data_IF_735671082319
#
_entry.id   IF_735671082319
#
_cell.length_a   1.000
_cell.length_b   1.000
_cell.length_c   1.000
_cell.angle_alpha   90.00
_cell.angle_beta   90.00
_cell.angle_gamma   90.00
#
_symmetry.space_group_name_H-M   'P 1'
#
loop_
_entity.id
_entity.type
_entity.pdbx_description
1 polymer ?
2 non-polymer ?
3 water ?
#
# COMPACT_ATOMS: atom_id res chain seq x y z
N UNK A 10 29.75 -9.62 28.67
CA UNK A 10 28.66 -10.00 29.58
C UNK A 10 27.39 -10.43 28.85
N UNK A 11 26.44 -10.96 29.63
CA UNK A 11 25.21 -11.58 29.10
C UNK A 11 24.30 -10.62 28.32
N UNK A 12 24.03 -9.45 28.92
CA UNK A 12 23.18 -8.46 28.25
C UNK A 12 23.86 -7.86 27.03
N UNK A 13 25.18 -7.63 27.15
CA UNK A 13 25.98 -7.17 26.01
C UNK A 13 25.88 -8.20 24.88
N UNK A 14 26.04 -9.47 25.22
CA UNK A 14 25.97 -10.53 24.22
C UNK A 14 24.60 -10.59 23.57
N UNK A 15 23.53 -10.49 24.36
CA UNK A 15 22.18 -10.53 23.79
C UNK A 15 22.01 -9.40 22.80
N UNK A 16 22.40 -8.19 23.19
CA UNK A 16 22.25 -7.03 22.29
C UNK A 16 23.19 -7.11 21.07
N UNK A 17 24.40 -7.64 21.26
CA UNK A 17 25.31 -7.92 20.12
C UNK A 17 24.65 -8.87 19.12
N UNK A 18 24.10 -9.97 19.61
CA UNK A 18 23.43 -10.95 18.76
C UNK A 18 22.25 -10.34 17.98
N UNK A 19 21.42 -9.51 18.63
CA UNK A 19 20.30 -8.85 17.94
C UNK A 19 20.85 -7.98 16.83
N UNK A 20 21.95 -7.28 17.09
CA UNK A 20 22.60 -6.39 16.07
C UNK A 20 23.13 -7.17 14.87
N UNK A 21 23.78 -8.31 15.15
CA UNK A 21 24.30 -9.15 14.11
C UNK A 21 23.16 -9.68 13.27
N UNK A 22 22.13 -10.17 13.96
CA UNK A 22 20.92 -10.65 13.26
C UNK A 22 20.31 -9.58 12.40
N UNK A 23 20.16 -8.38 12.95
CA UNK A 23 19.59 -7.27 12.19
C UNK A 23 20.44 -6.99 10.95
N UNK A 24 21.75 -7.01 11.11
CA UNK A 24 22.65 -6.78 9.97
C UNK A 24 22.39 -7.80 8.83
N UNK A 25 22.36 -9.08 9.18
CA UNK A 25 22.19 -10.14 8.18
C UNK A 25 20.79 -10.15 7.57
N UNK A 26 19.77 -9.99 8.43
CA UNK A 26 18.37 -9.95 7.95
C UNK A 26 18.10 -8.66 7.17
N UNK A 27 18.97 -7.65 7.30
CA UNK A 27 18.83 -6.45 6.48
C UNK A 27 19.38 -6.69 5.08
N UNK A 28 20.45 -7.49 5.01
CA UNK A 28 21.21 -7.70 3.78
C UNK A 28 20.60 -8.70 2.81
N UNK A 29 19.84 -9.66 3.34
CA UNK A 29 19.35 -10.76 2.53
C UNK A 29 17.97 -11.16 2.96
N UNK A 30 17.22 -11.79 2.06
CA UNK A 30 15.95 -12.38 2.44
C UNK A 30 16.19 -13.43 3.54
N UNK A 31 15.20 -13.61 4.44
CA UNK A 31 15.44 -14.33 5.68
C UNK A 31 15.72 -15.84 5.46
N UNK A 32 15.23 -16.39 4.34
CA UNK A 32 15.58 -17.78 3.95
C UNK A 32 17.08 -17.99 3.68
N UNK A 33 17.80 -16.90 3.42
CA UNK A 33 19.25 -16.96 3.16
C UNK A 33 20.09 -16.53 4.37
N UNK A 34 19.48 -16.50 5.56
CA UNK A 34 20.22 -16.17 6.78
C UNK A 34 20.02 -17.33 7.74
N UNK A 35 21.13 -17.92 8.21
CA UNK A 35 21.05 -19.08 9.11
C UNK A 35 21.56 -18.74 10.51
N UNK A 36 21.18 -19.58 11.48
CA UNK A 36 21.75 -19.46 12.82
C UNK A 36 23.27 -19.59 12.78
N UNK A 37 23.77 -20.56 12.01
CA UNK A 37 25.22 -20.73 11.86
C UNK A 37 25.91 -19.43 11.39
N UNK A 38 25.27 -18.71 10.46
CA UNK A 38 25.87 -17.46 9.96
C UNK A 38 25.87 -16.38 11.03
N UNK A 39 24.78 -16.33 11.78
CA UNK A 39 24.65 -15.38 12.88
C UNK A 39 25.72 -15.68 13.96
N UNK A 40 25.83 -16.95 14.35
CA UNK A 40 26.85 -17.39 15.32
C UNK A 40 28.23 -17.00 14.82
N UNK A 41 28.53 -17.33 13.56
CA UNK A 41 29.84 -16.99 12.99
C UNK A 41 30.14 -15.46 13.02
N UNK A 42 29.20 -14.65 12.54
CA UNK A 42 29.33 -13.19 12.59
C UNK A 42 29.50 -12.65 14.01
N UNK A 43 28.81 -13.28 14.96
CA UNK A 43 28.90 -12.88 16.37
C UNK A 43 30.15 -13.40 17.08
N UNK A 44 30.85 -14.35 16.48
CA UNK A 44 32.05 -14.92 17.10
C UNK A 44 31.72 -15.93 18.17
N UNK A 45 30.56 -16.58 18.06
CA UNK A 45 30.16 -17.59 19.08
C UNK A 45 29.73 -18.90 18.44
N UNK A 46 29.48 -19.92 19.27
CA UNK A 46 29.05 -21.22 18.77
C UNK A 46 27.55 -21.22 18.48
N UNK A 47 27.13 -22.17 17.64
CA UNK A 47 25.74 -22.38 17.32
C UNK A 47 24.86 -22.58 18.58
N UNK A 48 25.23 -23.52 19.49
CA UNK A 48 24.43 -23.67 20.73
C UNK A 48 24.35 -22.37 21.55
N UNK A 49 25.43 -21.59 21.57
CA UNK A 49 25.38 -20.35 22.36
C UNK A 49 24.32 -19.34 21.83
N UNK A 50 24.07 -19.33 20.51
CA UNK A 50 22.98 -18.50 19.97
C UNK A 50 21.64 -18.94 20.57
N UNK A 51 21.42 -20.26 20.65
CA UNK A 51 20.17 -20.77 21.22
C UNK A 51 20.06 -20.54 22.74
N UNK A 52 21.16 -20.19 23.39
CA UNK A 52 21.09 -19.78 24.80
C UNK A 52 20.26 -18.50 24.95
N UNK A 53 20.31 -17.65 23.92
CA UNK A 53 19.65 -16.32 23.94
C UNK A 53 18.31 -16.27 23.26
N UNK A 54 18.15 -17.08 22.22
CA UNK A 54 16.91 -17.15 21.45
C UNK A 54 16.57 -18.61 21.17
N UNK A 55 15.33 -19.03 21.42
CA UNK A 55 14.97 -20.46 21.25
C UNK A 55 14.81 -20.91 19.79
N UNK A 56 14.80 -19.97 18.85
CA UNK A 56 14.77 -20.33 17.45
C UNK A 56 14.99 -19.12 16.54
N UNK A 57 15.09 -19.41 15.25
CA UNK A 57 15.34 -18.38 14.26
C UNK A 57 14.27 -17.29 14.26
N UNK A 58 13.01 -17.69 14.38
CA UNK A 58 11.93 -16.68 14.36
C UNK A 58 12.03 -15.67 15.50
N UNK A 59 12.38 -16.12 16.69
CA UNK A 59 12.41 -15.23 17.84
C UNK A 59 13.53 -14.19 17.66
N UNK A 60 14.63 -14.60 17.03
CA UNK A 60 15.76 -13.71 16.73
C UNK A 60 15.37 -12.73 15.63
N UNK A 61 14.71 -13.25 14.60
CA UNK A 61 14.20 -12.39 13.52
C UNK A 61 13.26 -11.34 14.10
N UNK A 62 12.36 -11.77 15.01
CA UNK A 62 11.42 -10.82 15.67
C UNK A 62 12.14 -9.77 16.51
N UNK A 63 13.20 -10.20 17.22
CA UNK A 63 13.99 -9.28 18.05
C UNK A 63 14.71 -8.24 17.18
N UNK A 64 15.28 -8.69 16.08
CA UNK A 64 15.90 -7.76 15.11
C UNK A 64 14.87 -6.78 14.57
N UNK A 65 13.69 -7.30 14.21
CA UNK A 65 12.61 -6.47 13.65
C UNK A 65 12.11 -5.44 14.65
N UNK A 66 12.02 -5.84 15.92
CA UNK A 66 11.69 -4.89 17.00
C UNK A 66 12.69 -3.73 17.06
N UNK A 67 13.96 -4.04 17.00
CA UNK A 67 14.96 -2.96 16.99
C UNK A 67 14.80 -2.04 15.77
N UNK A 68 14.64 -2.65 14.60
CA UNK A 68 14.48 -1.92 13.33
C UNK A 68 13.22 -1.05 13.35
N UNK A 69 12.14 -1.64 13.84
CA UNK A 69 10.84 -0.95 13.95
C UNK A 69 10.92 0.26 14.88
N UNK A 70 11.58 0.09 16.04
CA UNK A 70 11.82 1.21 16.95
C UNK A 70 12.63 2.33 16.31
N UNK A 71 13.65 1.93 15.56
CA UNK A 71 14.50 2.88 14.84
C UNK A 71 13.63 3.71 13.86
N UNK A 72 12.91 3.04 12.96
CA UNK A 72 12.10 3.79 11.96
C UNK A 72 11.06 4.66 12.65
N UNK A 73 10.33 4.11 13.61
CA UNK A 73 9.35 4.94 14.32
C UNK A 73 9.99 6.24 14.91
N UNK A 74 11.19 6.12 15.48
CA UNK A 74 11.87 7.28 16.06
C UNK A 74 12.24 8.27 14.98
N UNK A 75 12.54 7.77 13.79
CA UNK A 75 12.89 8.63 12.66
C UNK A 75 11.73 9.50 12.23
N UNK A 76 10.50 9.11 12.57
CA UNK A 76 9.31 9.92 12.23
C UNK A 76 9.15 11.21 13.06
N UNK A 77 9.90 11.31 14.16
CA UNK A 77 9.72 12.42 15.08
C UNK A 77 10.44 13.62 14.50
N UNK A 78 9.72 14.74 14.36
CA UNK A 78 10.22 15.95 13.67
C UNK A 78 9.59 17.17 14.34
N UNK A 79 10.39 18.21 14.67
CA UNK A 79 9.85 19.39 15.34
C UNK A 79 8.72 20.04 14.57
N UNK A 80 7.71 20.52 15.31
CA UNK A 80 6.57 21.20 14.70
C UNK A 80 6.86 22.67 14.47
N UNK A 81 7.71 22.93 13.47
CA UNK A 81 8.22 24.27 13.21
C UNK A 81 8.34 24.48 11.70
N UNK A 82 8.02 25.69 11.27
CA UNK A 82 8.15 26.04 9.84
C UNK A 82 7.11 25.35 8.96
N UNK A 83 7.20 25.56 7.63
CA UNK A 83 6.19 25.02 6.70
C UNK A 83 6.11 23.49 6.85
N UNK A 84 4.90 22.94 6.76
CA UNK A 84 4.70 21.50 7.00
C UNK A 84 5.36 20.64 5.94
N UNK A 85 5.33 21.10 4.69
CA UNK A 85 5.91 20.32 3.58
C UNK A 85 7.37 20.01 3.84
N UNK A 86 8.13 21.04 4.28
CA UNK A 86 9.54 20.84 4.58
C UNK A 86 9.80 19.85 5.72
N UNK A 87 8.93 19.85 6.73
CA UNK A 87 9.03 18.89 7.82
C UNK A 87 8.88 17.48 7.25
N UNK A 88 7.83 17.30 6.46
CA UNK A 88 7.62 15.96 5.85
C UNK A 88 8.79 15.55 4.95
N UNK A 89 9.34 16.49 4.18
CA UNK A 89 10.49 16.18 3.32
C UNK A 89 11.65 15.69 4.17
N UNK A 90 11.89 16.33 5.32
CA UNK A 90 12.99 15.88 6.19
C UNK A 90 12.79 14.45 6.68
N UNK A 91 11.55 14.15 7.10
CA UNK A 91 11.24 12.78 7.52
C UNK A 91 11.40 11.82 6.31
N UNK A 93 13.49 11.95 3.91
CA UNK A 93 14.96 11.68 3.78
C UNK A 93 15.38 10.56 4.70
N UNK A 94 14.96 10.66 5.96
CA UNK A 94 15.30 9.64 6.96
C UNK A 94 14.64 8.28 6.64
N UNK A 95 13.41 8.35 6.13
CA UNK A 95 12.67 7.16 5.73
C UNK A 95 13.40 6.43 4.60
N UNK A 96 13.81 7.15 3.55
CA UNK A 96 14.57 6.51 2.48
C UNK A 96 15.96 6.04 2.91
N UNK A 97 16.58 6.77 3.85
CA UNK A 97 17.88 6.32 4.41
C UNK A 97 17.64 4.94 5.04
N UNK A 98 16.58 4.85 5.83
CA UNK A 98 16.24 3.59 6.50
C UNK A 98 16.01 2.46 5.51
N UNK A 99 15.17 2.72 4.51
CA UNK A 99 14.81 1.72 3.48
C UNK A 99 16.06 1.25 2.73
N UNK A 100 16.92 2.19 2.36
CA UNK A 100 18.21 1.85 1.74
C UNK A 100 19.01 0.89 2.63
N UNK A 101 19.19 1.28 3.88
CA UNK A 101 20.03 0.56 4.87
C UNK A 101 19.53 -0.87 5.08
N UNK A 102 18.22 -1.05 4.96
CA UNK A 102 17.57 -2.32 5.28
C UNK A 102 16.90 -2.95 4.06
N UNK A 103 17.32 -2.52 2.87
CA UNK A 103 16.51 -2.79 1.66
C UNK A 103 16.10 -4.24 1.42
N UNK A 104 17.09 -5.14 1.27
CA UNK A 104 16.71 -6.51 0.96
C UNK A 104 15.80 -7.14 2.00
N UNK A 105 16.03 -6.87 3.28
CA UNK A 105 15.14 -7.39 4.33
C UNK A 105 13.76 -6.75 4.35
N UNK A 106 13.74 -5.42 4.14
CA UNK A 106 12.48 -4.66 3.99
C UNK A 106 11.64 -5.21 2.83
N UNK A 107 12.26 -5.41 1.67
CA UNK A 107 11.52 -5.91 0.50
C UNK A 107 10.97 -7.29 0.82
N UNK A 108 11.80 -8.15 1.42
CA UNK A 108 11.35 -9.51 1.72
C UNK A 108 10.19 -9.51 2.70
N UNK A 109 10.28 -8.70 3.75
CA UNK A 109 9.25 -8.63 4.78
C UNK A 109 7.95 -8.10 4.20
N UNK A 111 6.98 -7.71 0.96
CA UNK A 111 6.41 -8.44 -0.20
C UNK A 111 5.87 -9.80 0.23
N UNK A 112 6.34 -10.30 1.37
CA UNK A 112 5.70 -11.41 2.08
C UNK A 112 4.33 -11.03 2.63
N UNK A 113 4.21 -9.87 3.28
CA UNK A 113 2.92 -9.42 3.84
C UNK A 113 2.52 -10.11 5.15
N UNK A 114 1.29 -9.83 5.64
CA UNK A 114 0.73 -10.46 6.85
C UNK A 114 0.55 -12.01 6.80
N UNK A 115 0.40 -12.58 5.61
CA UNK A 115 0.26 -14.03 5.50
C UNK A 115 1.52 -14.78 5.96
N UNK A 116 2.68 -14.34 5.51
CA UNK A 116 3.97 -14.95 5.84
C UNK A 116 4.38 -14.52 7.27
N UNK A 117 4.10 -13.27 7.62
CA UNK A 117 4.52 -12.74 8.92
C UNK A 117 3.92 -13.48 10.09
N UNK A 118 4.67 -13.58 11.19
CA UNK A 118 4.10 -14.08 12.43
C UNK A 118 3.16 -13.02 12.95
N UNK A 119 2.36 -13.38 13.93
CA UNK A 119 1.49 -12.41 14.59
C UNK A 119 2.34 -11.26 15.14
N UNK A 120 3.49 -11.61 15.67
CA UNK A 120 4.39 -10.63 16.25
C UNK A 120 4.94 -9.71 15.16
N UNK A 121 5.42 -10.28 14.04
CA UNK A 121 5.98 -9.41 12.98
C UNK A 121 4.92 -8.49 12.38
N UNK A 122 3.73 -9.02 12.11
CA UNK A 122 2.61 -8.17 11.64
C UNK A 122 2.25 -7.05 12.58
N UNK A 123 2.25 -7.35 13.89
CA UNK A 123 2.00 -6.34 14.91
C UNK A 123 3.08 -5.25 14.90
N UNK A 124 4.36 -5.64 14.80
CA UNK A 124 5.46 -4.68 14.74
C UNK A 124 5.30 -3.77 13.50
N UNK A 125 5.03 -4.36 12.34
CA UNK A 125 4.87 -3.55 11.12
C UNK A 125 3.69 -2.57 11.31
N UNK A 126 2.57 -3.10 11.80
CA UNK A 126 1.42 -2.22 12.06
C UNK A 126 1.72 -1.11 13.05
N UNK A 127 2.55 -1.40 14.05
CA UNK A 127 2.90 -0.40 15.07
C UNK A 127 3.70 0.76 14.44
N UNK A 128 4.53 0.44 13.44
CA UNK A 128 5.26 1.48 12.68
C UNK A 128 4.26 2.34 11.85
N UNK A 129 3.32 1.69 11.16
CA UNK A 129 2.30 2.40 10.41
C UNK A 129 1.50 3.32 11.32
N UNK A 130 1.11 2.80 12.49
CA UNK A 130 0.42 3.64 13.45
C UNK A 130 1.29 4.81 14.00
N UNK A 131 2.58 4.57 14.25
CA UNK A 131 3.50 5.64 14.66
C UNK A 131 3.55 6.77 13.63
N UNK A 132 3.60 6.39 12.34
CA UNK A 132 3.55 7.40 11.27
C UNK A 132 2.25 8.21 11.35
N UNK A 133 1.12 7.50 11.49
CA UNK A 133 -0.19 8.12 11.60
C UNK A 133 -0.25 9.15 12.74
N UNK A 134 0.18 8.74 13.93
CA UNK A 134 0.19 9.62 15.11
C UNK A 134 1.02 10.89 14.86
N UNK A 135 2.18 10.74 14.25
CA UNK A 135 3.02 11.91 13.96
C UNK A 135 2.40 12.86 12.95
N UNK A 136 1.80 12.30 11.89
CA UNK A 136 1.17 13.15 10.89
C UNK A 136 0.02 13.92 11.52
N UNK A 137 -0.83 13.28 12.31
CA UNK A 137 -1.90 14.02 12.96
C UNK A 137 -1.40 15.09 13.92
N UNK A 138 -0.30 14.82 14.62
CA UNK A 138 0.30 15.81 15.52
C UNK A 138 0.68 17.08 14.76
N UNK A 139 1.31 16.90 13.60
CA UNK A 139 1.72 18.04 12.79
C UNK A 139 0.53 18.79 12.20
N UNK A 140 -0.53 18.06 11.84
CA UNK A 140 -1.76 18.67 11.34
C UNK A 140 -2.54 19.35 12.46
N UNK A 141 -2.16 19.07 13.71
CA UNK A 141 -2.80 19.61 14.93
C UNK A 141 -4.25 19.14 15.03
N UNK A 142 -4.44 17.85 14.73
CA UNK A 142 -5.76 17.23 14.78
C UNK A 142 -5.77 16.09 15.78
N UNK A 143 -6.69 16.14 16.75
CA UNK A 143 -6.76 15.08 17.74
C UNK A 143 -7.93 14.12 17.51
N UNK A 144 -9.00 14.62 16.90
CA UNK A 144 -10.16 13.78 16.56
C UNK A 144 -10.32 13.78 15.04
N UNK A 145 -9.48 13.00 14.32
CA UNK A 145 -9.55 13.11 12.87
C UNK A 145 -10.91 12.62 12.34
N UNK A 146 -11.54 13.40 11.45
CA UNK A 146 -12.75 12.91 10.77
C UNK A 146 -12.43 11.70 9.86
N UNK A 147 -13.46 10.98 9.42
CA UNK A 147 -13.26 9.81 8.57
C UNK A 147 -12.40 10.07 7.33
N UNK A 148 -12.69 11.19 6.66
CA UNK A 148 -12.06 11.50 5.37
C UNK A 148 -10.57 11.73 5.60
N UNK A 149 -10.26 12.41 6.69
CA UNK A 149 -8.85 12.68 7.02
C UNK A 149 -8.13 11.39 7.37
N UNK A 150 -8.76 10.55 8.20
CA UNK A 150 -8.14 9.28 8.55
C UNK A 150 -7.83 8.47 7.30
N UNK A 151 -8.76 8.44 6.35
CA UNK A 151 -8.54 7.61 5.15
C UNK A 151 -7.40 8.18 4.29
N UNK A 152 -7.39 9.49 4.09
CA UNK A 152 -6.32 10.12 3.30
C UNK A 152 -4.98 9.83 3.93
N UNK A 153 -4.89 9.99 5.25
CA UNK A 153 -3.59 9.80 5.92
C UNK A 153 -3.14 8.33 5.85
N UNK A 154 -4.02 7.40 6.21
CA UNK A 154 -3.61 6.00 6.19
C UNK A 154 -3.33 5.54 4.75
N UNK A 155 -4.09 6.04 3.79
CA UNK A 155 -3.88 5.60 2.40
C UNK A 155 -2.54 6.20 1.87
N UNK A 156 -2.17 7.38 2.37
CA UNK A 156 -0.87 7.97 2.03
C UNK A 156 0.28 7.13 2.60
N UNK A 157 0.12 6.70 3.84
CA UNK A 157 1.11 5.78 4.47
C UNK A 157 1.29 4.54 3.59
N UNK A 158 0.20 3.95 3.09
CA UNK A 158 0.31 2.81 2.15
C UNK A 158 1.03 3.20 0.85
N UNK A 159 0.74 4.40 0.35
CA UNK A 159 1.38 4.93 -0.85
C UNK A 159 2.91 5.05 -0.62
N UNK A 160 3.28 5.57 0.55
CA UNK A 160 4.70 5.74 0.90
C UNK A 160 5.44 4.38 1.05
N UNK A 161 4.78 3.37 1.62
CA UNK A 161 5.32 2.00 1.65
C UNK A 161 5.53 1.47 0.22
N UNK A 162 4.50 1.59 -0.61
CA UNK A 162 4.57 1.09 -1.97
C UNK A 162 5.68 1.76 -2.78
N UNK A 163 5.75 3.09 -2.64
CA UNK A 163 6.73 3.89 -3.36
C UNK A 163 8.15 3.42 -2.99
N UNK A 164 8.42 3.24 -1.70
CA UNK A 164 9.76 2.81 -1.28
C UNK A 164 10.06 1.39 -1.81
N UNK A 165 9.08 0.50 -1.78
CA UNK A 165 9.29 -0.87 -2.27
C UNK A 165 9.55 -0.89 -3.77
N UNK A 166 8.80 -0.05 -4.50
CA UNK A 166 8.98 0.01 -5.93
C UNK A 166 10.34 0.64 -6.25
N UNK A 167 10.76 1.60 -5.42
CA UNK A 167 12.06 2.27 -5.59
C UNK A 167 13.19 1.23 -5.51
N UNK A 168 13.10 0.36 -4.51
CA UNK A 168 14.14 -0.67 -4.26
C UNK A 168 14.31 -1.64 -5.42
N UNK A 169 13.27 -1.84 -6.20
CA UNK A 169 13.33 -2.77 -7.33
C UNK A 169 13.99 -2.09 -8.53
N UNK A 170 15.32 -1.94 -8.48
CA UNK A 170 16.08 -1.41 -9.60
C UNK A 170 16.64 -0.01 -9.37
N UNK A 171 16.09 0.74 -8.41
CA UNK A 171 16.51 2.12 -8.15
C UNK A 171 16.63 2.93 -9.45
N UNK A 172 15.62 2.81 -10.31
CA UNK A 172 15.70 3.45 -11.61
C UNK A 172 15.30 4.92 -11.54
N UNK A 173 14.78 5.34 -10.40
CA UNK A 173 14.38 6.75 -10.17
C UNK A 173 15.12 7.21 -8.91
N UNK A 174 15.74 8.41 -8.95
CA UNK A 174 16.54 8.83 -7.79
C UNK A 174 15.65 9.05 -6.56
N UNK A 175 16.15 8.65 -5.39
CA UNK A 175 15.37 8.80 -4.17
C UNK A 175 14.96 10.25 -3.91
N UNK A 176 15.80 11.23 -4.28
CA UNK A 176 15.43 12.63 -4.00
C UNK A 176 14.14 12.98 -4.73
N UNK A 177 14.01 12.51 -5.97
CA UNK A 177 12.77 12.74 -6.73
C UNK A 177 11.56 12.11 -6.01
N UNK A 178 11.75 10.90 -5.50
CA UNK A 178 10.63 10.17 -4.85
C UNK A 178 10.22 10.79 -3.50
N UNK A 179 11.22 11.29 -2.78
CA UNK A 179 10.97 11.96 -1.50
C UNK A 179 10.09 13.18 -1.77
N UNK A 180 10.48 14.03 -2.74
CA UNK A 180 9.68 15.22 -3.10
C UNK A 180 8.32 14.80 -3.63
N UNK A 181 8.32 13.77 -4.47
CA UNK A 181 7.06 13.23 -5.01
C UNK A 181 6.09 12.83 -3.91
N UNK A 182 6.56 12.14 -2.88
CA UNK A 182 5.66 11.71 -1.79
C UNK A 182 5.08 12.91 -1.01
N UNK A 183 5.89 13.97 -0.84
CA UNK A 183 5.40 15.20 -0.21
C UNK A 183 4.31 15.85 -1.06
N UNK A 184 4.57 16.01 -2.37
CA UNK A 184 3.54 16.53 -3.27
C UNK A 184 2.31 15.62 -3.32
N UNK A 185 2.52 14.31 -3.32
CA UNK A 185 1.41 13.33 -3.31
C UNK A 185 0.49 13.56 -2.11
N UNK A 186 1.07 13.85 -0.95
CA UNK A 186 0.28 14.06 0.26
C UNK A 186 -0.64 15.28 0.04
N UNK A 187 -0.07 16.40 -0.41
CA UNK A 187 -0.88 17.63 -0.69
C UNK A 187 -1.99 17.31 -1.70
N UNK A 188 -1.62 16.59 -2.76
CA UNK A 188 -2.58 16.31 -3.81
C UNK A 188 -3.72 15.38 -3.37
N UNK A 189 -3.40 14.34 -2.63
CA UNK A 189 -4.43 13.44 -2.06
C UNK A 189 -5.38 14.23 -1.14
N UNK A 191 -5.95 17.49 -1.29
CA UNK A 191 -6.72 18.40 -2.15
C UNK A 191 -7.87 17.70 -2.88
N UNK A 192 -7.65 16.48 -3.33
CA UNK A 192 -8.70 15.72 -4.01
C UNK A 192 -9.87 15.50 -3.05
N UNK A 193 -9.58 15.09 -1.82
CA UNK A 193 -10.61 14.85 -0.82
C UNK A 193 -11.35 16.15 -0.47
N UNK A 194 -10.62 17.25 -0.38
CA UNK A 194 -11.24 18.58 -0.08
C UNK A 194 -12.45 18.92 -0.97
N UNK A 195 -12.52 18.31 -2.16
CA UNK A 195 -13.64 18.57 -3.08
C UNK A 195 -15.02 18.14 -2.54
N UNK A 196 -15.03 17.19 -1.63
CA UNK A 196 -16.27 16.53 -1.22
C UNK A 196 -16.69 16.94 0.16
N UNK A 197 -15.86 17.77 0.81
CA UNK A 197 -15.99 18.00 2.24
C UNK A 197 -15.44 19.36 2.67
N UNK A 198 -16.29 20.18 3.29
CA UNK A 198 -15.88 21.51 3.72
C UNK A 198 -14.90 21.45 4.88
N UNK A 199 -15.10 20.50 5.79
CA UNK A 199 -14.20 20.32 6.92
C UNK A 199 -12.77 19.98 6.39
N UNK A 201 -11.77 20.73 3.29
CA UNK A 201 -11.36 21.95 2.59
C UNK A 201 -10.67 22.96 3.51
N UNK A 202 -11.23 23.14 4.70
CA UNK A 202 -10.70 24.11 5.63
C UNK A 202 -9.31 23.69 6.12
N UNK A 203 -9.12 22.40 6.37
CA UNK A 203 -7.84 21.93 6.85
C UNK A 203 -6.78 22.15 5.77
N UNK A 204 -7.09 21.76 4.53
CA UNK A 204 -6.14 21.86 3.44
C UNK A 204 -5.76 23.32 3.14
N UNK A 205 -6.74 24.22 3.19
CA UNK A 205 -6.42 25.63 3.04
C UNK A 205 -5.44 26.11 4.10
N UNK A 206 -5.64 25.70 5.35
CA UNK A 206 -4.79 26.07 6.46
C UNK A 206 -3.37 25.51 6.28
N UNK A 207 -3.27 24.22 5.93
CA UNK A 207 -1.99 23.62 5.67
C UNK A 207 -1.22 24.35 4.57
N UNK A 208 -1.86 24.59 3.45
CA UNK A 208 -1.23 25.34 2.35
C UNK A 208 -0.94 26.83 2.63
N UNK A 209 -1.66 27.45 3.57
CA UNK A 209 -1.38 28.85 3.97
C UNK A 209 -0.05 28.93 4.73
N UNK A 210 0.40 27.80 5.28
CA UNK A 210 1.64 27.74 6.04
C UNK A 210 2.86 27.52 5.16
N UNK A 211 2.64 27.27 3.86
CA UNK A 211 3.74 27.16 2.90
C UNK A 211 4.14 28.56 2.43
N UNK A 212 5.45 28.81 2.20
CA UNK A 212 5.81 30.14 1.67
C UNK A 212 5.35 30.27 0.21
N UNK A 213 5.02 31.48 -0.22
CA UNK A 213 4.54 31.66 -1.59
C UNK A 213 5.58 31.22 -2.63
N UNK A 214 6.87 31.32 -2.31
CA UNK A 214 7.88 30.76 -3.22
C UNK A 214 8.24 29.26 -2.99
N UNK A 215 7.37 28.53 -2.29
CA UNK A 215 7.71 27.17 -1.86
C UNK A 215 7.50 26.11 -2.93
N UNK A 216 7.85 24.84 -2.63
CA UNK A 216 7.63 23.71 -3.54
C UNK A 216 6.21 23.50 -4.00
N UNK A 217 5.21 23.77 -3.16
CA UNK A 217 3.83 23.58 -3.59
C UNK A 217 3.58 24.60 -4.70
N UNK A 218 4.06 25.82 -4.46
CA UNK A 218 3.95 26.92 -5.43
C UNK A 218 4.51 26.49 -6.77
N UNK A 219 5.71 25.92 -6.71
CA UNK A 219 6.38 25.45 -7.91
C UNK A 219 5.64 24.29 -8.58
N UNK A 220 5.10 23.36 -7.79
CA UNK A 220 4.23 22.33 -8.37
C UNK A 220 3.04 22.89 -9.15
N UNK A 221 2.32 23.84 -8.56
CA UNK A 221 1.16 24.42 -9.22
C UNK A 221 1.62 25.13 -10.51
N UNK A 222 2.74 25.86 -10.43
CA UNK A 222 3.32 26.57 -11.59
C UNK A 222 3.57 25.54 -12.72
N UNK A 223 4.24 24.44 -12.35
CA UNK A 223 4.54 23.37 -13.32
C UNK A 223 3.32 22.69 -13.94
N UNK A 224 2.28 22.51 -13.13
CA UNK A 224 1.06 21.91 -13.66
C UNK A 224 0.31 22.87 -14.58
N UNK A 225 0.35 24.16 -14.25
CA UNK A 225 -0.23 25.16 -15.13
C UNK A 225 0.51 25.16 -16.47
N UNK A 226 1.83 25.07 -16.39
CA UNK A 226 2.70 25.05 -17.59
C UNK A 226 2.43 23.82 -18.46
N UNK A 227 2.33 22.66 -17.82
CA UNK A 227 1.97 21.43 -18.50
C UNK A 227 0.62 21.57 -19.22
N UNK A 228 -0.36 22.18 -18.56
CA UNK A 228 -1.72 22.36 -19.12
C UNK A 228 -1.74 23.34 -20.29
N UNK A 229 -0.68 24.14 -20.38
CA UNK A 229 -0.53 25.19 -21.40
C UNK A 229 -1.78 26.05 -21.46
N UNK A 230 -2.20 26.55 -20.31
CA UNK A 230 -3.29 27.51 -20.20
C UNK A 230 -2.90 28.89 -20.82
N UNK B 14 -19.88 -31.41 -8.84
CA UNK B 14 -19.95 -31.22 -7.37
C UNK B 14 -18.77 -30.42 -6.83
N UNK B 15 -17.59 -30.63 -7.42
CA UNK B 15 -16.37 -29.97 -6.96
C UNK B 15 -16.48 -28.47 -7.15
N UNK B 16 -17.01 -28.07 -8.31
CA UNK B 16 -17.19 -26.65 -8.59
C UNK B 16 -18.26 -26.04 -7.69
N UNK B 17 -19.33 -26.77 -7.42
CA UNK B 17 -20.36 -26.30 -6.48
C UNK B 17 -19.81 -26.07 -5.06
N UNK B 18 -18.97 -27.00 -4.60
CA UNK B 18 -18.32 -26.90 -3.28
C UNK B 18 -17.40 -25.67 -3.21
N UNK B 19 -16.65 -25.40 -4.28
CA UNK B 19 -15.80 -24.21 -4.28
C UNK B 19 -16.66 -22.95 -4.12
N UNK B 20 -17.80 -22.91 -4.81
CA UNK B 20 -18.74 -21.77 -4.70
C UNK B 20 -19.27 -21.59 -3.30
N UNK B 21 -19.63 -22.70 -2.66
CA UNK B 21 -20.14 -22.64 -1.28
C UNK B 21 -19.07 -22.11 -0.33
N UNK B 22 -17.84 -22.62 -0.49
CA UNK B 22 -16.74 -22.20 0.35
C UNK B 22 -16.45 -20.71 0.15
N UNK B 23 -16.44 -20.26 -1.11
CA UNK B 23 -16.23 -18.83 -1.40
C UNK B 23 -17.34 -18.01 -0.73
N UNK B 24 -18.57 -18.51 -0.79
CA UNK B 24 -19.67 -17.79 -0.13
C UNK B 24 -19.38 -17.59 1.37
N UNK B 25 -19.04 -18.68 2.06
CA UNK B 25 -18.81 -18.57 3.50
C UNK B 25 -17.52 -17.78 3.83
N UNK B 26 -16.47 -18.00 3.04
CA UNK B 26 -15.22 -17.27 3.24
C UNK B 26 -15.35 -15.78 2.87
N UNK B 27 -16.39 -15.45 2.09
CA UNK B 27 -16.68 -14.04 1.84
C UNK B 27 -17.34 -13.37 3.05
N UNK B 28 -18.19 -14.11 3.74
CA UNK B 28 -19.03 -13.58 4.80
C UNK B 28 -18.34 -13.40 6.15
N UNK B 29 -17.30 -14.19 6.39
CA UNK B 29 -16.67 -14.23 7.71
C UNK B 29 -15.20 -14.40 7.55
N UNK B 30 -14.46 -14.00 8.58
CA UNK B 30 -13.03 -14.29 8.60
C UNK B 30 -12.86 -15.83 8.64
N UNK B 31 -11.76 -16.35 8.07
CA UNK B 31 -11.66 -17.79 7.81
C UNK B 31 -11.55 -18.69 9.05
N UNK B 32 -11.12 -18.11 10.17
CA UNK B 32 -11.14 -18.80 11.47
C UNK B 32 -12.57 -19.11 11.92
N UNK B 33 -13.56 -18.45 11.30
CA UNK B 33 -14.96 -18.66 11.68
C UNK B 33 -15.71 -19.48 10.64
N UNK B 34 -14.95 -20.16 9.78
CA UNK B 34 -15.55 -21.00 8.76
C UNK B 34 -14.95 -22.40 8.88
N UNK B 35 -15.81 -23.39 9.12
CA UNK B 35 -15.32 -24.78 9.32
C UNK B 35 -15.66 -25.67 8.13
N UNK B 36 -14.95 -26.79 8.05
CA UNK B 36 -15.27 -27.80 7.06
C UNK B 36 -16.71 -28.29 7.24
N UNK B 37 -17.11 -28.55 8.48
CA UNK B 37 -18.48 -28.96 8.77
C UNK B 37 -19.53 -27.95 8.26
N UNK B 38 -19.25 -26.65 8.43
CA UNK B 38 -20.09 -25.59 7.92
C UNK B 38 -20.13 -25.57 6.38
N UNK B 39 -18.97 -25.74 5.76
CA UNK B 39 -18.96 -25.83 4.30
C UNK B 39 -19.78 -27.04 3.85
N UNK B 40 -19.52 -28.20 4.46
CA UNK B 40 -20.26 -29.42 4.13
C UNK B 40 -21.77 -29.24 4.25
N UNK B 41 -22.25 -28.69 5.39
CA UNK B 41 -23.69 -28.43 5.56
C UNK B 41 -24.28 -27.54 4.47
N UNK B 42 -23.61 -26.42 4.18
CA UNK B 42 -24.06 -25.45 3.22
C UNK B 42 -24.10 -26.08 1.84
N UNK B 43 -23.18 -27.01 1.58
CA UNK B 43 -23.10 -27.66 0.27
C UNK B 43 -24.05 -28.85 0.19
N UNK B 44 -24.59 -29.24 1.34
CA UNK B 44 -25.47 -30.41 1.45
C UNK B 44 -24.77 -31.75 1.26
N UNK B 45 -23.50 -31.84 1.69
CA UNK B 45 -22.71 -33.08 1.63
C UNK B 45 -22.11 -33.43 2.99
N UNK B 46 -21.51 -34.63 3.12
CA UNK B 46 -20.86 -35.02 4.38
C UNK B 46 -19.46 -34.42 4.50
N UNK B 47 -18.94 -34.37 5.72
CA UNK B 47 -17.56 -33.94 5.94
C UNK B 47 -16.54 -34.78 5.14
N UNK B 48 -16.66 -36.13 5.18
CA UNK B 48 -15.73 -36.90 4.33
C UNK B 48 -15.78 -36.51 2.86
N UNK B 49 -16.96 -36.23 2.31
CA UNK B 49 -17.01 -35.90 0.87
C UNK B 49 -16.29 -34.59 0.57
N UNK B 50 -16.26 -33.65 1.52
CA UNK B 50 -15.44 -32.47 1.31
C UNK B 50 -13.96 -32.85 1.23
N UNK B 51 -13.49 -33.72 2.13
CA UNK B 51 -12.09 -34.16 2.11
C UNK B 51 -11.72 -35.01 0.89
N UNK B 52 -12.73 -35.65 0.28
CA UNK B 52 -12.58 -36.36 -0.99
C UNK B 52 -12.00 -35.38 -2.02
N UNK B 53 -12.56 -34.17 -2.07
CA UNK B 53 -12.14 -33.19 -3.07
C UNK B 53 -10.93 -32.38 -2.64
N UNK B 54 -10.84 -32.07 -1.35
CA UNK B 54 -9.77 -31.23 -0.83
C UNK B 54 -9.05 -31.89 0.34
N UNK B 55 -7.72 -32.00 0.27
CA UNK B 55 -6.94 -32.57 1.39
C UNK B 55 -7.25 -31.91 2.73
N UNK B 56 -7.43 -30.59 2.72
CA UNK B 56 -7.75 -29.86 3.94
C UNK B 56 -8.32 -28.47 3.69
N UNK B 57 -8.57 -27.75 4.77
CA UNK B 57 -9.19 -26.44 4.73
C UNK B 57 -8.43 -25.44 3.87
N UNK B 58 -7.10 -25.43 4.00
CA UNK B 58 -6.32 -24.44 3.26
C UNK B 58 -6.46 -24.60 1.76
N UNK B 59 -6.44 -25.84 1.27
CA UNK B 59 -6.60 -26.09 -0.16
C UNK B 59 -7.96 -25.61 -0.69
N UNK B 60 -9.00 -25.74 0.12
CA UNK B 60 -10.31 -25.25 -0.28
C UNK B 60 -10.39 -23.72 -0.22
N UNK B 61 -9.84 -23.11 0.84
CA UNK B 61 -9.64 -21.66 0.88
C UNK B 61 -8.95 -21.11 -0.38
N UNK B 62 -7.86 -21.78 -0.78
CA UNK B 62 -7.09 -21.33 -1.94
C UNK B 62 -7.90 -21.47 -3.24
N UNK B 63 -8.70 -22.53 -3.34
CA UNK B 63 -9.57 -22.72 -4.49
C UNK B 63 -10.65 -21.61 -4.55
N UNK B 64 -11.22 -21.28 -3.39
CA UNK B 64 -12.21 -20.20 -3.33
C UNK B 64 -11.54 -18.88 -3.73
N UNK B 65 -10.35 -18.62 -3.18
CA UNK B 65 -9.63 -17.39 -3.53
C UNK B 65 -9.28 -17.32 -5.02
N UNK B 66 -8.93 -18.45 -5.62
CA UNK B 66 -8.63 -18.45 -7.06
C UNK B 66 -9.88 -18.05 -7.85
N UNK B 67 -11.04 -18.58 -7.45
CA UNK B 67 -12.30 -18.20 -8.11
C UNK B 67 -12.56 -16.68 -7.96
N UNK B 68 -12.43 -16.18 -6.74
CA UNK B 68 -12.68 -14.76 -6.47
C UNK B 68 -11.70 -13.88 -7.26
N UNK B 69 -10.43 -14.28 -7.25
CA UNK B 69 -9.35 -13.55 -7.96
C UNK B 69 -9.60 -13.44 -9.47
N UNK B 70 -10.05 -14.55 -10.07
CA UNK B 70 -10.45 -14.56 -11.48
C UNK B 70 -11.63 -13.62 -11.78
N UNK B 71 -12.61 -13.61 -10.88
CA UNK B 71 -13.77 -12.72 -10.97
C UNK B 71 -13.29 -11.26 -10.97
N UNK B 72 -12.50 -10.89 -9.97
CA UNK B 72 -12.04 -9.49 -9.90
C UNK B 72 -11.22 -9.09 -11.13
N UNK B 73 -10.27 -9.94 -11.52
CA UNK B 73 -9.41 -9.65 -12.67
C UNK B 73 -10.24 -9.44 -13.94
N UNK B 74 -11.28 -10.25 -14.10
CA UNK B 74 -12.21 -10.15 -15.24
C UNK B 74 -12.99 -8.84 -15.19
N UNK B 75 -13.30 -8.38 -13.97
CA UNK B 75 -14.00 -7.11 -13.82
C UNK B 75 -13.15 -5.92 -14.24
N UNK B 76 -11.84 -6.11 -14.37
CA UNK B 76 -10.97 -5.00 -14.82
C UNK B 76 -11.06 -4.73 -16.32
N UNK B 77 -11.62 -5.71 -17.07
CA UNK B 77 -11.78 -5.57 -18.54
C UNK B 77 -12.83 -4.53 -18.85
N UNK B 78 -12.44 -3.49 -19.59
CA UNK B 78 -13.28 -2.35 -19.85
C UNK B 78 -12.99 -1.92 -21.30
N UNK B 79 -14.04 -1.70 -22.10
CA UNK B 79 -13.84 -1.35 -23.51
C UNK B 79 -12.98 -0.08 -23.67
N UNK B 80 -12.10 -0.09 -24.67
CA UNK B 80 -11.23 1.07 -24.91
C UNK B 80 -11.96 2.11 -25.76
N UNK B 81 -12.88 2.84 -25.13
CA UNK B 81 -13.79 3.74 -25.85
C UNK B 81 -14.12 4.94 -24.94
N UNK B 82 -14.06 6.15 -25.49
CA UNK B 82 -14.42 7.37 -24.75
C UNK B 82 -13.34 7.92 -23.80
N UNK B 83 -13.67 8.96 -23.01
CA UNK B 83 -12.72 9.60 -22.07
C UNK B 83 -12.15 8.57 -21.08
N UNK B 84 -10.87 8.70 -20.74
CA UNK B 84 -10.23 7.70 -19.89
C UNK B 84 -10.78 7.69 -18.48
N UNK B 85 -11.04 8.88 -17.92
CA UNK B 85 -11.53 8.98 -16.53
C UNK B 85 -12.83 8.19 -16.33
N UNK B 86 -13.75 8.34 -17.28
CA UNK B 86 -15.01 7.60 -17.28
C UNK B 86 -14.84 6.08 -17.33
N UNK B 87 -13.81 5.61 -18.05
CA UNK B 87 -13.53 4.18 -18.13
C UNK B 87 -13.13 3.72 -16.74
N UNK B 88 -12.22 4.48 -16.12
CA UNK B 88 -11.72 4.09 -14.80
C UNK B 88 -12.83 4.15 -13.76
N UNK B 89 -13.69 5.17 -13.83
CA UNK B 89 -14.85 5.26 -12.90
C UNK B 89 -15.78 4.05 -12.99
N UNK B 90 -16.03 3.58 -14.22
CA UNK B 90 -16.84 2.36 -14.40
C UNK B 90 -16.19 1.16 -13.74
N UNK B 91 -14.87 1.01 -13.93
CA UNK B 91 -14.15 -0.09 -13.27
C UNK B 91 -14.19 0.06 -11.74
N UNK B 93 -16.60 1.31 -9.94
CA UNK B 93 -17.92 0.78 -9.55
C UNK B 93 -17.93 -0.74 -9.39
N UNK B 94 -17.37 -1.46 -10.36
CA UNK B 94 -17.27 -2.94 -10.26
C UNK B 94 -16.31 -3.39 -9.15
N UNK B 95 -15.24 -2.64 -8.98
CA UNK B 95 -14.26 -2.93 -7.91
C UNK B 95 -14.93 -2.82 -6.54
N UNK B 96 -15.63 -1.71 -6.28
CA UNK B 96 -16.31 -1.57 -4.98
C UNK B 96 -17.47 -2.54 -4.79
N UNK B 97 -18.16 -2.88 -5.87
CA UNK B 97 -19.18 -3.96 -5.83
C UNK B 97 -18.51 -5.23 -5.34
N UNK B 98 -17.39 -5.58 -5.95
CA UNK B 98 -16.67 -6.79 -5.57
C UNK B 98 -16.25 -6.76 -4.10
N UNK B 99 -15.67 -5.63 -3.70
CA UNK B 99 -15.15 -5.45 -2.31
C UNK B 99 -16.31 -5.61 -1.32
N UNK B 100 -17.43 -4.95 -1.62
CA UNK B 100 -18.66 -5.09 -0.81
C UNK B 100 -19.05 -6.59 -0.65
N UNK B 101 -19.24 -7.26 -1.79
CA UNK B 101 -19.71 -8.65 -1.86
C UNK B 101 -18.80 -9.57 -1.04
N UNK B 102 -17.51 -9.23 -1.00
CA UNK B 102 -16.53 -10.09 -0.36
C UNK B 102 -15.89 -9.46 0.90
N UNK B 103 -16.54 -8.44 1.44
CA UNK B 103 -15.99 -7.57 2.49
C UNK B 103 -15.21 -8.25 3.59
N UNK B 104 -15.89 -9.03 4.44
CA UNK B 104 -15.24 -9.64 5.60
C UNK B 104 -14.07 -10.51 5.21
N UNK B 105 -14.22 -11.31 4.16
CA UNK B 105 -13.13 -12.17 3.71
C UNK B 105 -11.94 -11.40 3.14
N UNK B 106 -12.25 -10.34 2.37
CA UNK B 106 -11.25 -9.41 1.79
C UNK B 106 -10.45 -8.76 2.92
N UNK B 107 -11.16 -8.20 3.90
CA UNK B 107 -10.53 -7.59 5.05
C UNK B 107 -9.60 -8.56 5.76
N UNK B 108 -10.11 -9.75 6.05
CA UNK B 108 -9.30 -10.73 6.76
C UNK B 108 -8.07 -11.17 5.96
N UNK B 109 -8.22 -11.36 4.64
CA UNK B 109 -7.09 -11.76 3.80
C UNK B 109 -6.01 -10.70 3.77
N UNK B 111 -5.41 -8.29 5.80
CA UNK B 111 -4.74 -8.22 7.11
C UNK B 111 -4.31 -9.63 7.52
N UNK B 118 -0.99 -18.04 2.70
CA UNK B 118 0.06 -18.90 2.17
C UNK B 118 0.76 -18.20 1.02
N UNK B 119 1.84 -18.81 0.54
CA UNK B 119 2.54 -18.24 -0.61
C UNK B 119 1.67 -18.40 -1.87
N UNK B 120 0.84 -19.44 -1.92
CA UNK B 120 -0.16 -19.57 -2.99
C UNK B 120 -1.18 -18.40 -2.93
N UNK B 121 -1.64 -18.04 -1.73
CA UNK B 121 -2.61 -16.93 -1.68
C UNK B 121 -1.95 -15.61 -2.01
N UNK B 122 -0.71 -15.44 -1.57
CA UNK B 122 0.08 -14.24 -1.98
C UNK B 122 0.21 -14.15 -3.48
N UNK B 123 0.51 -15.27 -4.11
CA UNK B 123 0.62 -15.34 -5.55
C UNK B 123 -0.70 -14.97 -6.24
N UNK B 124 -1.82 -15.42 -5.69
CA UNK B 124 -3.11 -15.11 -6.27
C UNK B 124 -3.41 -13.60 -6.15
N UNK B 125 -3.15 -13.05 -4.96
CA UNK B 125 -3.35 -11.60 -4.76
C UNK B 125 -2.46 -10.81 -5.70
N UNK B 126 -1.19 -11.18 -5.80
CA UNK B 126 -0.26 -10.54 -6.76
C UNK B 126 -0.75 -10.58 -8.19
N UNK B 127 -1.33 -11.71 -8.60
CA UNK B 127 -1.83 -11.86 -9.96
C UNK B 127 -2.97 -10.87 -10.26
N UNK B 128 -3.79 -10.55 -9.27
CA UNK B 128 -4.82 -9.52 -9.43
C UNK B 128 -4.18 -8.14 -9.58
N UNK B 129 -3.18 -7.83 -8.75
CA UNK B 129 -2.53 -6.52 -8.90
C UNK B 129 -1.92 -6.39 -10.28
N UNK B 130 -1.27 -7.47 -10.75
CA UNK B 130 -0.70 -7.49 -12.08
C UNK B 130 -1.73 -7.33 -13.21
N UNK B 131 -2.88 -7.98 -13.05
CA UNK B 131 -3.97 -7.85 -14.02
C UNK B 131 -4.44 -6.39 -14.16
N UNK B 132 -4.59 -5.73 -13.01
CA UNK B 132 -4.94 -4.29 -13.01
C UNK B 132 -3.88 -3.48 -13.74
N UNK B 133 -2.60 -3.71 -13.42
CA UNK B 133 -1.47 -3.07 -14.13
C UNK B 133 -1.56 -3.21 -15.69
N UNK B 134 -1.71 -4.45 -16.15
CA UNK B 134 -1.81 -4.75 -17.57
C UNK B 134 -2.97 -3.98 -18.19
N UNK B 135 -4.13 -4.00 -17.55
CA UNK B 135 -5.28 -3.24 -18.10
C UNK B 135 -5.06 -1.73 -18.13
N UNK B 136 -4.48 -1.17 -17.06
CA UNK B 136 -4.23 0.26 -17.08
C UNK B 136 -3.28 0.66 -18.24
N UNK B 137 -2.20 -0.08 -18.43
CA UNK B 137 -1.25 0.22 -19.51
C UNK B 137 -1.91 0.02 -20.89
N UNK B 138 -2.76 -1.00 -21.01
CA UNK B 138 -3.53 -1.21 -22.24
C UNK B 138 -4.27 0.08 -22.61
N UNK B 139 -5.00 0.65 -21.66
CA UNK B 139 -5.79 1.84 -21.93
C UNK B 139 -4.92 3.10 -22.22
N UNK B 140 -3.78 3.19 -21.55
CA UNK B 140 -2.83 4.29 -21.80
C UNK B 140 -2.07 4.12 -23.10
N UNK B 141 -2.25 2.95 -23.73
CA UNK B 141 -1.63 2.64 -25.00
C UNK B 141 -0.11 2.63 -24.88
N UNK B 142 0.37 2.06 -23.77
CA UNK B 142 1.80 1.99 -23.46
C UNK B 142 2.21 0.53 -23.35
N UNK B 143 3.21 0.12 -24.14
CA UNK B 143 3.74 -1.25 -24.05
C UNK B 143 5.09 -1.34 -23.34
N UNK B 144 5.82 -0.22 -23.36
CA UNK B 144 7.16 -0.14 -22.81
C UNK B 144 7.12 0.99 -21.77
N UNK B 145 6.51 0.73 -20.60
CA UNK B 145 6.33 1.84 -19.65
C UNK B 145 7.66 2.31 -19.07
N UNK B 146 7.90 3.63 -19.06
CA UNK B 146 9.08 4.16 -18.37
C UNK B 146 8.97 3.85 -16.86
N UNK B 147 10.09 3.86 -16.16
CA UNK B 147 10.12 3.58 -14.71
C UNK B 147 9.09 4.42 -13.94
N UNK B 148 9.02 5.71 -14.27
CA UNK B 148 8.15 6.63 -13.51
C UNK B 148 6.68 6.27 -13.72
N UNK B 149 6.35 5.81 -14.92
CA UNK B 149 4.95 5.42 -15.19
C UNK B 149 4.62 4.14 -14.42
N UNK B 150 5.51 3.14 -14.50
CA UNK B 150 5.31 1.94 -13.75
C UNK B 150 5.09 2.22 -12.26
N UNK B 151 5.93 3.07 -11.66
CA UNK B 151 5.80 3.35 -10.25
C UNK B 151 4.48 4.06 -9.96
N UNK B 152 4.07 5.02 -10.79
CA UNK B 152 2.80 5.69 -10.57
C UNK B 152 1.63 4.68 -10.63
N UNK B 153 1.64 3.81 -11.63
CA UNK B 153 0.52 2.88 -11.81
C UNK B 153 0.47 1.88 -10.64
N UNK B 154 1.62 1.27 -10.34
CA UNK B 154 1.66 0.28 -9.24
C UNK B 154 1.33 0.92 -7.89
N UNK B 155 1.78 2.17 -7.68
CA UNK B 155 1.57 2.85 -6.40
C UNK B 155 0.09 3.21 -6.30
N UNK B 156 -0.52 3.53 -7.43
CA UNK B 156 -1.98 3.81 -7.42
C UNK B 156 -2.79 2.55 -7.10
N UNK B 157 -2.37 1.43 -7.66
CA UNK B 157 -3.03 0.15 -7.36
C UNK B 157 -2.99 -0.08 -5.84
N UNK B 158 -1.84 0.16 -5.22
CA UNK B 158 -1.74 0.04 -3.75
C UNK B 158 -2.69 1.01 -3.03
N UNK B 159 -2.77 2.24 -3.55
CA UNK B 159 -3.66 3.28 -3.01
C UNK B 159 -5.13 2.80 -3.09
N UNK B 160 -5.49 2.22 -4.24
CA UNK B 160 -6.86 1.72 -4.45
C UNK B 160 -7.18 0.54 -3.48
N UNK B 161 -6.24 -0.38 -3.31
CA UNK B 161 -6.39 -1.48 -2.34
C UNK B 161 -6.59 -0.89 -0.93
N UNK B 162 -5.72 0.04 -0.54
CA UNK B 162 -5.80 0.65 0.79
C UNK B 162 -7.13 1.35 1.04
N UNK B 163 -7.57 2.09 0.03
CA UNK B 163 -8.78 2.90 0.10
C UNK B 163 -9.98 1.97 0.30
N UNK B 164 -10.03 0.88 -0.45
CA UNK B 164 -11.16 -0.08 -0.34
C UNK B 164 -11.16 -0.71 1.07
N UNK B 165 -9.99 -1.11 1.57
CA UNK B 165 -9.90 -1.74 2.92
C UNK B 165 -10.33 -0.76 4.03
N UNK B 166 -9.90 0.48 3.90
CA UNK B 166 -10.26 1.51 4.84
C UNK B 166 -11.78 1.80 4.75
N UNK B 167 -12.32 1.80 3.53
CA UNK B 167 -13.77 2.02 3.35
C UNK B 167 -14.57 0.97 4.15
N UNK B 168 -14.16 -0.28 4.06
CA UNK B 168 -14.87 -1.40 4.71
C UNK B 168 -14.95 -1.31 6.23
N UNK B 169 -14.02 -0.58 6.82
CA UNK B 169 -14.04 -0.37 8.28
C UNK B 169 -15.02 0.73 8.70
N UNK B 170 -16.31 0.43 8.67
CA UNK B 170 -17.34 1.38 9.13
C UNK B 170 -18.20 1.97 8.02
N UNK B 171 -17.66 1.96 6.80
CA UNK B 171 -18.33 2.56 5.64
C UNK B 171 -18.81 3.98 5.97
N UNK B 172 -17.95 4.76 6.61
CA UNK B 172 -18.33 6.10 7.02
C UNK B 172 -18.30 7.12 5.87
N UNK B 173 -17.67 6.73 4.76
CA UNK B 173 -17.60 7.60 3.58
C UNK B 173 -18.33 6.90 2.44
N UNK B 174 -19.22 7.62 1.71
CA UNK B 174 -19.94 6.83 0.68
C UNK B 174 -19.03 6.31 -0.44
N UNK B 175 -19.35 5.14 -0.96
CA UNK B 175 -18.54 4.51 -1.98
C UNK B 175 -18.47 5.37 -3.26
N UNK B 176 -19.55 6.07 -3.59
CA UNK B 176 -19.55 6.92 -4.78
C UNK B 176 -18.44 7.99 -4.71
N UNK B 177 -18.24 8.53 -3.52
CA UNK B 177 -17.23 9.54 -3.27
C UNK B 177 -15.84 8.90 -3.44
N UNK B 178 -15.65 7.72 -2.89
CA UNK B 178 -14.31 7.09 -2.97
C UNK B 178 -13.96 6.63 -4.37
N UNK B 179 -14.97 6.19 -5.13
CA UNK B 179 -14.74 5.76 -6.50
C UNK B 179 -14.22 6.95 -7.32
N UNK B 180 -14.94 8.06 -7.27
CA UNK B 180 -14.48 9.25 -8.00
C UNK B 180 -13.16 9.78 -7.37
N UNK B 181 -13.03 9.73 -6.05
CA UNK B 181 -11.77 10.14 -5.39
C UNK B 181 -10.59 9.35 -5.96
N UNK B 182 -10.77 8.04 -6.15
CA UNK B 182 -9.70 7.22 -6.73
C UNK B 182 -9.33 7.57 -8.17
N UNK B 183 -10.34 7.91 -8.97
CA UNK B 183 -10.06 8.35 -10.34
C UNK B 183 -9.25 9.66 -10.31
N UNK B 184 -9.70 10.61 -9.49
CA UNK B 184 -8.96 11.87 -9.32
C UNK B 184 -7.56 11.68 -8.76
N UNK B 185 -7.41 10.70 -7.85
CA UNK B 185 -6.10 10.32 -7.28
C UNK B 185 -5.17 9.80 -8.37
N UNK B 186 -5.68 9.01 -9.32
CA UNK B 186 -4.83 8.55 -10.42
C UNK B 186 -4.30 9.77 -11.18
N UNK B 187 -5.18 10.70 -11.50
CA UNK B 187 -4.76 11.88 -12.26
C UNK B 187 -3.74 12.64 -11.42
N UNK B 188 -3.95 12.70 -10.10
CA UNK B 188 -3.06 13.45 -9.20
C UNK B 188 -1.66 12.84 -9.16
N UNK B 189 -1.61 11.52 -8.97
CA UNK B 189 -0.31 10.85 -8.89
C UNK B 189 0.46 11.02 -10.22
N UNK B 191 0.05 13.45 -12.41
CA UNK B 191 0.35 14.87 -12.58
C UNK B 191 1.63 15.25 -11.80
N UNK B 192 1.74 14.73 -10.57
CA UNK B 192 2.90 15.06 -9.74
C UNK B 192 4.19 14.59 -10.43
N UNK B 193 4.18 13.35 -10.95
CA UNK B 193 5.34 12.87 -11.71
C UNK B 193 5.62 13.72 -12.98
N UNK B 194 4.56 13.95 -13.75
CA UNK B 194 4.62 14.72 -14.99
C UNK B 194 5.14 16.14 -14.80
N UNK B 195 4.94 16.70 -13.62
CA UNK B 195 5.36 18.08 -13.35
C UNK B 195 6.90 18.26 -13.38
N UNK B 196 7.62 17.18 -13.10
CA UNK B 196 9.08 17.17 -12.98
C UNK B 196 9.80 16.22 -13.97
N UNK B 197 9.07 15.56 -14.87
CA UNK B 197 9.69 14.64 -15.83
C UNK B 197 9.14 14.89 -17.23
N UNK B 198 10.00 15.21 -18.19
CA UNK B 198 9.53 15.58 -19.54
C UNK B 198 8.72 14.46 -20.24
N UNK B 199 9.22 13.22 -20.13
CA UNK B 199 8.57 12.08 -20.74
C UNK B 199 7.19 11.86 -20.12
N UNK B 201 5.53 14.21 -18.65
CA UNK B 201 4.77 15.38 -19.09
C UNK B 201 4.15 15.16 -20.47
N UNK B 202 4.94 14.58 -21.38
CA UNK B 202 4.44 14.27 -22.76
C UNK B 202 3.28 13.29 -22.75
N UNK B 203 3.38 12.24 -21.92
CA UNK B 203 2.33 11.25 -21.77
C UNK B 203 1.03 11.88 -21.29
N UNK B 204 1.12 12.74 -20.27
CA UNK B 204 -0.06 13.40 -19.72
C UNK B 204 -0.74 14.28 -20.78
N UNK B 205 0.06 15.06 -21.51
CA UNK B 205 -0.44 15.93 -22.60
C UNK B 205 -1.11 15.13 -23.73
N UNK B 206 -0.54 13.98 -24.04
CA UNK B 206 -1.09 13.05 -25.02
C UNK B 206 -2.41 12.47 -24.51
N UNK B 207 -2.46 12.25 -23.20
CA UNK B 207 -3.60 11.65 -22.49
C UNK B 207 -4.65 12.69 -22.05
N UNK B 208 -4.32 13.97 -22.08
CA UNK B 208 -5.31 15.03 -21.78
C UNK B 208 -5.99 15.59 -23.04
N UNK B 209 -5.50 15.16 -24.21
CA UNK B 209 -6.05 15.58 -25.50
C UNK B 209 -7.50 15.10 -25.74
N UNK B 210 -8.01 14.27 -24.84
CA UNK B 210 -9.35 13.68 -24.99
C UNK B 210 -10.24 13.80 -23.75
N UNK B 211 -9.76 14.52 -22.75
CA UNK B 211 -10.58 14.89 -21.59
C UNK B 211 -10.87 16.40 -21.65
N UNK B 212 -12.10 16.82 -21.28
CA UNK B 212 -12.43 18.26 -21.24
C UNK B 212 -11.88 18.96 -19.99
N UNK B 213 -12.12 20.27 -19.89
CA UNK B 213 -11.75 21.04 -18.71
C UNK B 213 -12.91 21.92 -18.24
N UNK B 215 -12.43 16.81 -17.35
CA UNK B 215 -11.56 15.71 -16.93
C UNK B 215 -10.94 15.92 -15.56
N UNK B 216 -10.63 14.81 -14.86
CA UNK B 216 -9.99 14.81 -13.53
C UNK B 216 -8.72 15.66 -13.43
N UNK B 217 -7.91 15.70 -14.50
CA UNK B 217 -6.66 16.47 -14.46
C UNK B 217 -6.93 17.97 -14.35
N UNK B 218 -7.78 18.50 -15.25
CA UNK B 218 -8.13 19.93 -15.25
C UNK B 218 -8.74 20.41 -13.94
N UNK B 219 -9.65 19.60 -13.38
CA UNK B 219 -10.28 19.91 -12.11
C UNK B 219 -9.27 19.92 -10.95
N UNK B 220 -8.33 18.98 -10.99
CA UNK B 220 -7.23 18.89 -10.02
C UNK B 220 -6.36 20.16 -10.04
N UNK B 221 -6.03 20.60 -11.25
CA UNK B 221 -5.20 21.80 -11.44
C UNK B 221 -5.93 23.05 -10.94
N UNK B 222 -7.22 23.14 -11.29
CA UNK B 222 -8.10 24.18 -10.76
C UNK B 222 -8.16 24.16 -9.23
N UNK B 223 -8.31 22.97 -8.66
CA UNK B 223 -8.37 22.76 -7.21
C UNK B 223 -7.08 23.21 -6.51
N UNK B 224 -5.93 22.75 -7.00
CA UNK B 224 -4.63 23.16 -6.46
C UNK B 224 -4.43 24.66 -6.56
N UNK B 225 -4.98 25.25 -7.62
CA UNK B 225 -4.95 26.69 -7.79
C UNK B 225 -5.81 27.32 -6.68
N UNK B 226 -7.06 26.86 -6.60
CA UNK B 226 -8.09 27.44 -5.71
C UNK B 226 -7.92 27.20 -4.21
N UNK B 227 -7.36 26.04 -3.84
CA UNK B 227 -7.10 25.75 -2.42
C UNK B 227 -5.81 26.41 -1.92
N UNK B 228 -4.95 26.84 -2.84
CA UNK B 228 -3.79 27.65 -2.46
C UNK B 228 -4.10 29.15 -2.53
#
# INVERSE_FOLDING_TARGET
>A
XTTGVRRRXGVEERRQQLIGVALDLFSRRSPDEVSIDEIASAAGISRPLVYHYFPGKLSLYEAALQRASDDLADRFVEPRQGPLGARLLRVXGRYFDFVDEHGPGFSALXRGGPAVGSTTTNALVDSVRQAAYVQILSHLDVTEPPARLELVVRSWISLAESTALLWLDGRRIPRAELETQLVHDFAALXAVSAAYDEEXGALVRRVLADEPEDGPFGDLVDRLLALSARG
>B
XTTGVRRRXGVEERRQQLIGVALDLFSRRSPDEVSIDEIASAAGISRPLVYHYFPGKLSLYEAALQRASDDLADRFVEPRQGPLGARLLRVXGRYFDFVDEHGPGFSALXRGGPAVGSTTTNALVDSVRQAAYVQILSHLDVTEPPARLELVVRSWISLAESTALLWLDGRRIPRAELETQLVHDFAALXAVSAAYDEEXGALVRRVLADEPEDGPFGDLVDRLLALSARG
#
